data_IF_144896174388
#
_entry.id   IF_144896174388
#
_cell.length_a   1.000
_cell.length_b   1.000
_cell.length_c   1.000
_cell.angle_alpha   90.00
_cell.angle_beta   90.00
_cell.angle_gamma   90.00
#
_symmetry.space_group_name_H-M   'P 1'
#
loop_
_entity.id
_entity.type
_entity.pdbx_description
1 polymer ?
#
# COMPACT_ATOMS: atom_id res chain seq x y z
N UNK A 1 -1.56 -0.87 -26.64
CA UNK A 1 -2.59 -0.33 -26.14
C UNK A 1 -2.34 -0.07 -24.32
N UNK A 2 -2.20 1.08 -24.02
CA UNK A 2 -1.84 1.97 -22.68
C UNK A 2 -3.67 1.88 -22.09
N UNK A 3 -4.38 1.03 -21.42
CA UNK A 3 -5.41 1.97 -20.68
C UNK A 3 -5.04 2.50 -19.57
N UNK A 4 -5.06 3.69 -19.98
CA UNK A 4 -4.59 4.67 -18.84
C UNK A 4 -6.06 4.62 -18.39
N UNK A 5 -6.35 4.38 -16.85
CA UNK A 5 -7.16 4.51 -15.72
C UNK A 5 -7.42 5.72 -15.01
N UNK A 6 -8.09 6.90 -15.48
CA UNK A 6 -7.78 8.03 -14.77
C UNK A 6 -9.25 7.64 -14.58
N UNK A 7 -9.49 7.87 -13.21
CA UNK A 7 -11.73 7.97 -12.76
C UNK A 7 -11.74 7.05 -11.40
N UNK A 8 -11.46 7.14 -10.43
CA UNK A 8 -12.23 7.39 -8.57
C UNK A 8 -11.37 7.43 -7.69
N UNK A 9 -11.40 8.92 -7.55
CA UNK A 9 -11.14 9.31 -5.86
C UNK A 9 -11.75 8.77 -4.71
N UNK A 10 -11.82 7.81 -5.13
CA UNK A 10 -12.25 6.79 -3.85
C UNK A 10 -10.58 6.50 -3.14
N UNK A 11 -10.89 6.67 -1.61
CA UNK A 11 -9.41 6.52 -1.15
C UNK A 11 -8.96 4.95 -1.72
N UNK A 12 -8.03 5.40 -2.96
CA UNK A 12 -7.60 3.61 -3.06
C UNK A 12 -6.48 3.40 -1.93
N UNK A 13 -6.61 2.22 -1.80
CA UNK A 13 -5.70 1.40 -0.28
C UNK A 13 -4.82 0.43 -1.55
N UNK A 14 -3.72 0.49 -1.43
CA UNK A 14 -2.25 -0.36 -2.11
C UNK A 14 -2.11 -1.38 -0.79
N UNK A 15 -2.07 -2.66 -1.82
CA UNK A 15 -1.65 -3.69 -1.29
C UNK A 15 0.28 -3.52 -0.34
N UNK A 16 0.36 -4.47 0.51
CA UNK A 16 2.10 -3.97 0.33
C UNK A 16 2.91 -4.38 -0.87
N UNK A 17 2.31 -5.00 -2.14
CA UNK A 17 3.30 -5.14 -3.14
C UNK A 17 3.18 -4.06 -3.75
N UNK A 18 1.82 -3.05 -3.80
CA UNK A 18 1.49 -2.06 -5.02
C UNK A 18 2.84 -1.00 -3.79
N UNK A 19 3.22 -0.63 -2.67
CA UNK A 19 3.53 0.18 -1.85
C UNK A 19 5.54 -0.32 -2.15
N UNK A 20 5.92 -1.39 -1.98
CA UNK A 20 7.04 -2.23 -2.35
C UNK A 20 6.87 -1.92 -4.17
N UNK A 21 6.60 -1.67 -4.69
CA UNK A 21 6.67 -1.43 -6.20
C UNK A 21 6.71 0.07 -6.29
N UNK A 22 6.20 1.15 -5.76
CA UNK A 22 5.90 2.21 -5.31
C UNK A 22 7.49 2.86 -5.17
N UNK A 23 8.11 2.28 -3.90
CA UNK A 23 9.37 2.86 -3.26
C UNK A 23 10.16 1.83 -3.50
N UNK A 24 10.33 1.20 -4.67
CA UNK A 24 11.42 0.41 -5.06
C UNK A 24 12.12 -0.83 -4.40
N UNK A 25 11.35 -1.19 -3.21
CA UNK A 25 11.83 -2.33 -1.85
C UNK A 25 10.96 -3.23 -1.91
N UNK A 26 11.92 -4.31 -0.88
CA UNK A 26 10.74 -5.43 -1.05
C UNK A 26 9.78 -5.32 0.08
N UNK A 27 8.58 -5.85 -0.38
CA UNK A 27 7.61 -6.23 0.42
C UNK A 27 7.32 -6.84 1.90
N UNK A 28 8.30 -7.56 2.09
CA UNK A 28 9.06 -7.83 2.94
C UNK A 28 9.46 -5.98 4.06
N UNK A 29 10.12 -5.40 3.39
CA UNK A 29 10.71 -4.22 3.97
C UNK A 29 9.41 -3.51 4.46
N UNK A 30 7.98 -3.46 3.30
CA UNK A 30 7.06 -2.63 3.86
C UNK A 30 6.53 -3.43 4.87
N UNK A 31 6.42 -4.83 5.24
CA UNK A 31 5.54 -5.16 6.26
C UNK A 31 6.73 -5.01 7.27
N UNK A 32 7.69 -4.55 7.29
CA UNK A 32 8.50 -4.16 8.93
C UNK A 32 8.31 -2.86 9.05
N UNK A 33 8.39 -1.90 8.20
CA UNK A 33 7.83 -0.49 8.74
C UNK A 33 6.94 -0.79 9.56
N UNK A 34 5.38 -1.09 8.85
CA UNK A 34 4.04 -1.51 9.11
C UNK A 34 4.29 -1.79 10.48
N UNK A 35 4.95 -2.86 10.83
CA UNK A 35 4.89 -3.61 12.42
C UNK A 35 5.58 -2.76 13.11
N UNK A 36 6.34 -2.01 12.97
CA UNK A 36 6.98 -0.52 13.25
C UNK A 36 6.67 0.45 13.75
N UNK A 37 5.07 0.63 12.82
CA UNK A 37 4.41 2.67 13.06
C UNK A 37 5.31 2.93 12.43
N UNK A 38 6.12 2.59 11.47
CA UNK A 38 7.15 3.54 10.63
C UNK A 38 6.47 3.95 9.47
N UNK A 39 5.44 3.22 9.17
CA UNK A 39 4.34 3.28 7.90
C UNK A 39 3.29 3.02 8.39
N UNK A 40 2.08 4.18 8.10
CA UNK A 40 0.67 3.65 8.24
C UNK A 40 0.04 2.93 7.53
N UNK A 41 -0.67 1.76 8.53
CA UNK A 41 -1.55 0.43 7.73
C UNK A 41 -2.56 0.48 8.44
N UNK A 42 -4.03 0.40 7.53
CA UNK A 42 -4.99 -0.66 8.14
C UNK A 42 -5.02 -2.26 8.19
N UNK A 43 -5.21 -2.78 8.94
CA UNK A 43 -5.61 -3.98 8.84
C UNK A 43 -6.86 -4.50 8.74
N UNK A 44 -6.74 -5.17 7.60
CA UNK A 44 -8.77 -5.71 7.59
C UNK A 44 -9.17 -7.26 8.52
N UNK A 45 -10.13 -7.66 8.72
CA UNK A 45 -9.98 -8.73 9.32
C UNK A 45 -9.67 -9.71 9.47
N UNK A 46 -9.34 -10.01 8.01
CA UNK A 46 -8.20 -11.38 7.73
C UNK A 46 -6.96 -10.92 8.09
N UNK A 47 -6.38 -10.02 8.62
CA UNK A 47 -4.88 -9.74 8.77
C UNK A 47 -4.10 -9.25 7.83
N UNK A 48 -5.07 -8.47 6.95
CA UNK A 48 -4.22 -7.80 5.49
C UNK A 48 -3.81 -6.95 5.29
N UNK A 49 -2.87 -5.68 5.55
CA UNK A 49 -2.64 -4.70 5.63
C UNK A 49 -2.84 -3.68 3.80
N UNK A 50 -3.19 -2.54 4.55
CA UNK A 50 -3.89 -1.85 3.49
C UNK A 50 -3.32 -0.52 3.86
N UNK A 51 -3.03 0.56 3.00
CA UNK A 51 -2.15 1.43 2.86
C UNK A 51 -2.91 2.98 2.10
N UNK A 52 -2.97 3.41 2.79
CA UNK A 52 -3.49 5.04 2.16
C UNK A 52 -2.55 5.51 0.99
N UNK A 53 -2.79 6.25 -0.10
CA UNK A 53 -1.70 6.59 -1.21
C UNK A 53 -0.78 8.33 -0.55
N UNK A 54 -1.32 8.71 0.35
CA UNK A 54 -0.91 9.88 0.92
C UNK A 54 -0.13 9.67 2.00
N UNK A 55 0.15 8.16 2.44
CA UNK A 55 0.75 7.66 3.32
C UNK A 55 2.09 6.94 3.16
N UNK A 56 1.79 6.81 2.00
CA UNK A 56 3.07 6.17 1.18
C UNK A 56 3.93 7.01 0.34
#
# INVERSE_FOLDING_TARGET
MRIVSDGKKGKSYLTPNDVATLLMVSPVTVRQWAQKGGLSALTTPGGHRRFLRHDV
#
